data_IF_918830038112
#
_entry.id   IF_918830038112
#
_cell.length_a   1.000
_cell.length_b   1.000
_cell.length_c   1.000
_cell.angle_alpha   90.00
_cell.angle_beta   90.00
_cell.angle_gamma   90.00
#
_symmetry.space_group_name_H-M   'P 1'
#
loop_
_entity.id
_entity.type
_entity.pdbx_description
1 polymer ?
2 non-polymer ?
3 non-polymer ?
4 water ?
#
# COMPACT_ATOMS: atom_id res chain seq x y z
N UNK A 4 20.56 16.12 17.44
CA UNK A 4 19.12 15.69 17.24
C UNK A 4 19.06 14.31 16.59
N UNK A 5 18.61 13.24 17.29
CA UNK A 5 18.78 11.87 16.81
C UNK A 5 17.84 11.57 15.64
N UNK A 6 18.23 10.61 14.80
CA UNK A 6 17.35 10.17 13.69
C UNK A 6 16.31 9.23 14.26
N UNK A 7 15.07 9.28 13.76
CA UNK A 7 14.04 8.42 14.29
C UNK A 7 14.20 6.97 13.87
N UNK A 8 13.71 6.08 14.73
CA UNK A 8 13.64 4.62 14.49
C UNK A 8 12.25 4.25 14.00
N UNK A 9 11.28 5.14 14.23
CA UNK A 9 9.85 4.92 13.89
C UNK A 9 9.18 6.27 13.64
N UNK A 10 8.25 6.29 12.68
CA UNK A 10 7.44 7.48 12.34
C UNK A 10 6.00 7.04 12.35
N UNK A 11 5.12 8.02 12.43
CA UNK A 11 3.69 7.73 12.20
C UNK A 11 3.29 8.35 10.87
N UNK A 12 2.43 7.61 10.18
CA UNK A 12 1.92 7.99 8.83
C UNK A 12 0.41 8.01 8.92
N UNK A 13 -0.18 9.11 8.47
CA UNK A 13 -1.65 9.24 8.25
C UNK A 13 -1.93 8.99 6.77
N UNK A 14 -2.88 8.10 6.52
CA UNK A 14 -3.42 7.83 5.17
C UNK A 14 -4.87 8.26 5.18
N UNK A 15 -5.28 9.10 4.24
CA UNK A 15 -6.69 9.44 4.08
C UNK A 15 -7.17 9.10 2.68
N UNK A 16 -8.37 8.60 2.53
CA UNK A 16 -8.99 8.43 1.20
C UNK A 16 -10.40 8.99 1.29
N UNK A 17 -10.74 9.82 0.32
CA UNK A 17 -12.08 10.43 0.26
C UNK A 17 -12.50 10.65 -1.16
N UNK A 18 -13.60 10.03 -1.55
CA UNK A 18 -14.27 10.36 -2.83
C UNK A 18 -15.24 11.52 -2.52
N UNK A 19 -14.88 12.68 -3.02
CA UNK A 19 -15.54 13.96 -2.69
C UNK A 19 -16.83 14.16 -3.48
N UNK A 20 -17.16 13.27 -4.42
CA UNK A 20 -18.42 13.38 -5.17
C UNK A 20 -18.56 14.68 -5.94
N UNK A 21 -17.43 15.23 -6.39
CA UNK A 21 -17.40 16.43 -7.25
C UNK A 21 -18.05 17.63 -6.53
N UNK A 22 -17.98 17.65 -5.19
CA UNK A 22 -18.52 18.75 -4.38
C UNK A 22 -17.39 19.31 -3.55
N UNK A 23 -17.38 20.64 -3.31
CA UNK A 23 -16.41 21.21 -2.40
C UNK A 23 -16.62 20.68 -0.99
N UNK A 24 -15.54 20.61 -0.20
CA UNK A 24 -15.63 20.10 1.14
C UNK A 24 -16.33 21.13 2.03
N UNK A 25 -16.77 20.71 3.24
CA UNK A 25 -17.29 21.68 4.19
C UNK A 25 -16.14 22.48 4.82
N UNK A 26 -16.47 23.49 5.64
CA UNK A 26 -15.46 24.43 6.16
C UNK A 26 -14.51 23.71 7.13
N UNK A 27 -14.98 22.69 7.83
CA UNK A 27 -14.14 21.99 8.82
C UNK A 27 -14.02 20.51 8.44
N UNK A 28 -12.80 20.02 8.30
CA UNK A 28 -12.57 18.58 7.99
C UNK A 28 -11.54 18.01 8.98
N UNK A 29 -11.25 18.72 10.08
CA UNK A 29 -10.25 18.27 11.06
C UNK A 29 -10.49 16.86 11.63
N UNK A 30 -11.75 16.42 11.75
CA UNK A 30 -12.09 15.08 12.29
C UNK A 30 -11.40 13.99 11.46
N UNK A 31 -11.24 14.23 10.16
CA UNK A 31 -10.56 13.27 9.27
C UNK A 31 -9.11 13.06 9.75
N UNK A 32 -8.36 14.16 9.91
CA UNK A 32 -6.92 14.10 10.25
C UNK A 32 -6.72 13.69 11.72
N UNK A 33 -7.75 13.78 12.53
CA UNK A 33 -7.71 13.35 13.94
C UNK A 33 -8.14 11.88 14.08
N UNK A 34 -8.57 11.20 13.01
CA UNK A 34 -9.02 9.79 13.12
C UNK A 34 -10.17 9.70 14.12
N UNK A 35 -11.17 10.57 13.97
CA UNK A 35 -12.40 10.61 14.80
C UNK A 35 -13.61 10.17 13.97
N UNK A 36 -14.51 9.41 14.60
CA UNK A 36 -15.77 9.01 13.99
C UNK A 36 -16.05 7.60 14.37
N UNK A 37 -16.23 6.73 13.39
CA UNK A 37 -16.54 5.30 13.60
C UNK A 37 -15.29 4.46 13.34
N UNK A 38 -15.27 3.25 13.91
CA UNK A 38 -14.25 2.27 13.66
C UNK A 38 -13.20 2.30 14.73
N UNK A 39 -11.95 2.08 14.34
CA UNK A 39 -10.77 2.09 15.25
C UNK A 39 -10.21 3.51 15.24
N UNK A 40 -10.59 4.29 16.25
CA UNK A 40 -10.34 5.74 16.32
C UNK A 40 -9.14 6.02 17.24
N UNK A 41 -8.61 7.19 17.02
CA UNK A 41 -7.42 7.67 17.73
C UNK A 41 -7.84 8.26 19.09
N UNK A 42 -7.01 8.03 20.11
CA UNK A 42 -7.26 8.56 21.47
C UNK A 42 -7.20 10.11 21.46
N UNK A 43 -8.14 10.73 22.17
CA UNK A 43 -8.19 12.22 22.31
C UNK A 43 -6.86 12.77 22.81
N UNK A 44 -6.16 12.01 23.63
CA UNK A 44 -4.92 12.50 24.26
C UNK A 44 -3.82 12.74 23.22
N UNK A 45 -3.99 12.20 22.02
CA UNK A 45 -3.02 12.34 20.90
C UNK A 45 -3.36 13.49 19.97
N UNK A 46 -4.43 14.21 20.17
CA UNK A 46 -4.95 15.13 19.14
C UNK A 46 -3.92 16.17 18.73
N UNK A 47 -3.06 16.62 19.65
CA UNK A 47 -2.11 17.69 19.29
C UNK A 47 -0.82 17.13 18.71
N UNK A 48 -0.63 15.84 18.76
CA UNK A 48 0.62 15.18 18.34
C UNK A 48 0.55 15.03 16.83
N UNK A 49 1.42 15.69 16.06
CA UNK A 49 1.35 15.61 14.62
C UNK A 49 1.87 14.25 14.19
N UNK A 50 1.24 13.72 13.14
CA UNK A 50 1.84 12.60 12.41
C UNK A 50 3.06 13.16 11.70
N UNK A 51 4.01 12.29 11.37
CA UNK A 51 5.23 12.68 10.64
C UNK A 51 4.95 13.00 9.19
N UNK A 52 4.09 12.20 8.57
CA UNK A 52 3.75 12.27 7.13
C UNK A 52 2.22 12.11 7.07
N UNK A 53 1.56 12.97 6.29
CA UNK A 53 0.13 12.86 5.94
C UNK A 53 0.00 12.62 4.45
N UNK A 54 -0.66 11.53 4.05
CA UNK A 54 -0.88 11.23 2.63
C UNK A 54 -2.36 11.24 2.41
N UNK A 55 -2.81 12.12 1.51
CA UNK A 55 -4.25 12.43 1.31
C UNK A 55 -4.64 12.06 -0.13
N UNK A 56 -5.45 11.00 -0.28
CA UNK A 56 -5.93 10.55 -1.59
C UNK A 56 -7.36 11.01 -1.76
N UNK A 57 -7.66 11.70 -2.83
CA UNK A 57 -9.05 12.05 -3.18
C UNK A 57 -9.40 11.48 -4.54
N UNK A 58 -10.67 11.27 -4.71
CA UNK A 58 -11.31 10.87 -5.99
C UNK A 58 -12.50 11.79 -6.22
N UNK A 59 -12.85 12.00 -7.46
CA UNK A 59 -13.95 12.94 -7.79
C UNK A 59 -13.69 14.28 -7.10
N UNK A 60 -12.44 14.73 -7.10
CA UNK A 60 -11.97 15.97 -6.45
C UNK A 60 -12.19 17.14 -7.40
N UNK A 61 -13.07 18.10 -7.03
CA UNK A 61 -13.42 19.21 -7.93
C UNK A 61 -12.49 20.41 -7.76
N UNK A 62 -11.57 20.35 -6.80
CA UNK A 62 -10.74 21.52 -6.43
C UNK A 62 -9.51 21.58 -7.30
N UNK A 63 -8.94 22.76 -7.44
CA UNK A 63 -7.58 22.88 -7.98
C UNK A 63 -6.61 22.34 -6.92
N UNK A 64 -5.36 22.05 -7.33
CA UNK A 64 -4.29 21.65 -6.42
C UNK A 64 -4.12 22.75 -5.40
N UNK A 65 -4.10 24.02 -5.85
CA UNK A 65 -3.89 25.17 -4.95
C UNK A 65 -5.01 25.18 -3.91
N UNK A 66 -6.25 25.06 -4.32
CA UNK A 66 -7.40 25.16 -3.40
C UNK A 66 -7.32 24.05 -2.35
N UNK A 67 -7.00 22.84 -2.77
CA UNK A 67 -6.97 21.72 -1.80
C UNK A 67 -5.78 21.83 -0.88
N UNK A 68 -4.58 22.18 -1.38
CA UNK A 68 -3.40 22.40 -0.54
C UNK A 68 -3.68 23.45 0.54
N UNK A 69 -4.33 24.54 0.17
CA UNK A 69 -4.77 25.61 1.10
C UNK A 69 -5.51 24.96 2.27
N UNK A 70 -6.57 24.22 1.95
CA UNK A 70 -7.49 23.61 2.94
C UNK A 70 -6.71 22.62 3.78
N UNK A 71 -5.89 21.78 3.15
CA UNK A 71 -5.18 20.75 3.92
C UNK A 71 -4.19 21.40 4.87
N UNK A 72 -3.33 22.27 4.38
CA UNK A 72 -2.32 22.86 5.28
C UNK A 72 -2.95 23.63 6.44
N UNK A 73 -4.00 24.41 6.18
CA UNK A 73 -4.77 25.18 7.20
C UNK A 73 -5.27 24.20 8.26
N UNK A 74 -5.91 23.12 7.84
CA UNK A 74 -6.53 22.10 8.73
C UNK A 74 -5.46 21.52 9.66
N UNK A 75 -4.30 21.13 9.10
CA UNK A 75 -3.21 20.55 9.92
C UNK A 75 -2.63 21.63 10.84
N UNK A 76 -2.49 22.84 10.34
CA UNK A 76 -1.90 23.91 11.20
C UNK A 76 -2.85 24.15 12.38
N UNK A 77 -4.16 24.19 12.13
CA UNK A 77 -5.16 24.41 13.21
C UNK A 77 -5.05 23.29 14.25
N UNK A 78 -4.90 22.04 13.82
CA UNK A 78 -4.83 20.86 14.73
C UNK A 78 -3.54 20.90 15.55
N UNK A 79 -2.41 21.10 14.90
CA UNK A 79 -1.07 20.76 15.43
C UNK A 79 -0.24 22.01 15.75
N UNK A 80 -0.61 23.16 15.22
CA UNK A 80 0.20 24.42 15.24
C UNK A 80 1.52 24.24 14.49
N UNK A 81 1.59 23.27 13.57
CA UNK A 81 2.75 23.02 12.68
C UNK A 81 2.36 23.37 11.26
N UNK A 82 3.24 24.06 10.57
CA UNK A 82 3.08 24.38 9.14
C UNK A 82 3.78 23.27 8.35
N UNK A 83 2.99 22.41 7.73
CA UNK A 83 3.57 21.23 7.05
C UNK A 83 4.17 21.66 5.71
N UNK A 84 5.18 20.94 5.28
CA UNK A 84 5.83 21.13 3.98
C UNK A 84 5.15 20.20 2.98
N UNK A 85 4.99 20.68 1.75
CA UNK A 85 4.46 19.86 0.67
C UNK A 85 5.57 19.00 0.08
N UNK A 86 5.49 17.69 0.22
CA UNK A 86 6.48 16.75 -0.39
C UNK A 86 6.17 16.56 -1.86
N UNK A 87 4.90 16.32 -2.16
CA UNK A 87 4.50 16.01 -3.54
C UNK A 87 2.99 16.19 -3.69
N UNK A 88 2.57 16.54 -4.89
CA UNK A 88 1.14 16.52 -5.25
C UNK A 88 1.05 16.06 -6.68
N UNK A 89 0.14 15.17 -6.97
CA UNK A 89 -0.02 14.65 -8.35
C UNK A 89 -1.49 14.34 -8.60
N UNK A 90 -2.01 14.79 -9.74
CA UNK A 90 -3.43 14.67 -10.12
C UNK A 90 -3.54 14.01 -11.48
N UNK A 91 -4.43 13.05 -11.59
CA UNK A 91 -4.86 12.48 -12.89
C UNK A 91 -6.36 12.69 -12.91
N UNK A 92 -6.84 13.51 -13.83
CA UNK A 92 -8.27 13.82 -13.96
C UNK A 92 -8.74 14.36 -12.61
N UNK A 93 -9.59 13.65 -11.88
CA UNK A 93 -10.09 14.10 -10.58
C UNK A 93 -9.60 13.19 -9.46
N UNK A 94 -8.50 12.47 -9.72
CA UNK A 94 -7.85 11.57 -8.75
C UNK A 94 -6.56 12.24 -8.30
N UNK A 95 -6.38 12.44 -7.01
CA UNK A 95 -5.28 13.27 -6.52
C UNK A 95 -4.62 12.64 -5.30
N UNK A 96 -3.33 12.81 -5.24
CA UNK A 96 -2.56 12.47 -4.03
C UNK A 96 -1.74 13.68 -3.57
N UNK A 97 -1.77 13.94 -2.27
CA UNK A 97 -0.97 15.00 -1.62
C UNK A 97 -0.13 14.32 -0.53
N UNK A 98 1.16 14.63 -0.48
CA UNK A 98 2.01 14.21 0.64
C UNK A 98 2.55 15.44 1.34
N UNK A 99 2.28 15.53 2.64
CA UNK A 99 2.74 16.61 3.54
C UNK A 99 3.58 15.99 4.63
N UNK A 100 4.65 16.68 5.02
CA UNK A 100 5.50 16.21 6.13
C UNK A 100 5.88 17.33 7.08
N UNK A 101 6.18 16.96 8.33
CA UNK A 101 6.78 17.87 9.33
C UNK A 101 7.96 18.60 8.68
N UNK A 102 8.15 19.91 8.94
CA UNK A 102 9.32 20.60 8.41
C UNK A 102 10.66 19.98 8.81
N UNK A 103 10.74 19.41 9.99
CA UNK A 103 11.97 18.75 10.52
C UNK A 103 12.37 17.57 9.61
N UNK A 104 11.46 17.06 8.76
CA UNK A 104 11.77 15.91 7.87
C UNK A 104 12.24 16.35 6.50
N UNK A 105 12.28 17.65 6.24
CA UNK A 105 12.54 18.10 4.85
C UNK A 105 13.87 17.54 4.31
N UNK A 106 14.89 17.46 5.15
CA UNK A 106 16.27 17.03 4.78
C UNK A 106 16.44 15.53 5.07
N UNK A 107 15.36 14.83 5.42
CA UNK A 107 15.36 13.35 5.57
C UNK A 107 14.68 12.73 4.34
N UNK A 108 13.99 13.54 3.56
CA UNK A 108 13.19 13.09 2.40
C UNK A 108 13.93 13.39 1.11
N UNK A 109 14.03 12.39 0.26
CA UNK A 109 14.69 12.57 -1.04
C UNK A 109 14.13 11.61 -2.07
N UNK A 110 14.59 11.71 -3.31
CA UNK A 110 14.19 10.76 -4.39
C UNK A 110 12.68 10.72 -4.49
N UNK A 111 12.06 11.87 -4.62
CA UNK A 111 10.60 11.97 -4.69
C UNK A 111 10.20 11.65 -6.12
N UNK A 112 9.32 10.66 -6.29
CA UNK A 112 8.77 10.26 -7.61
C UNK A 112 7.25 10.38 -7.59
N UNK A 113 6.67 10.68 -8.75
CA UNK A 113 5.20 10.71 -8.91
C UNK A 113 4.90 10.00 -10.21
N UNK A 114 3.74 9.38 -10.30
CA UNK A 114 3.31 8.79 -11.57
C UNK A 114 1.82 8.55 -11.52
N UNK A 115 1.26 8.21 -12.66
CA UNK A 115 -0.16 7.84 -12.74
C UNK A 115 -0.29 6.73 -13.76
N UNK A 116 -1.39 6.02 -13.65
CA UNK A 116 -1.81 4.99 -14.60
C UNK A 116 -3.28 5.22 -14.92
N UNK A 117 -3.60 5.24 -16.20
CA UNK A 117 -4.99 5.30 -16.72
C UNK A 117 -5.45 3.89 -16.97
N UNK A 118 -6.55 3.45 -16.35
CA UNK A 118 -7.04 2.05 -16.57
C UNK A 118 -8.03 1.98 -17.74
N UNK A 119 -8.24 0.77 -18.28
CA UNK A 119 -9.31 0.56 -19.28
C UNK A 119 -8.87 0.92 -20.69
N UNK A 120 -9.78 0.78 -21.66
CA UNK A 120 -9.52 0.98 -23.12
C UNK A 120 -10.78 1.61 -23.73
N UNK A 121 -10.63 2.70 -24.50
CA UNK A 121 -11.69 3.37 -25.30
C UNK A 121 -12.83 3.86 -24.37
N UNK A 122 -14.01 3.24 -24.44
CA UNK A 122 -15.16 3.37 -23.49
C UNK A 122 -14.69 3.62 -22.05
N UNK A 123 -13.87 2.69 -21.54
CA UNK A 123 -13.51 2.52 -20.10
C UNK A 123 -12.24 3.33 -19.76
N UNK A 124 -11.59 3.96 -20.75
CA UNK A 124 -10.45 4.90 -20.53
C UNK A 124 -11.00 6.33 -20.49
N UNK A 125 -10.78 7.04 -19.37
CA UNK A 125 -11.03 8.49 -19.34
C UNK A 125 -11.38 9.00 -17.97
N UNK A 126 -11.71 8.13 -17.00
CA UNK A 126 -11.77 8.71 -15.64
C UNK A 126 -11.21 7.87 -14.48
N UNK A 127 -10.99 6.58 -14.67
CA UNK A 127 -10.49 5.65 -13.61
C UNK A 127 -8.97 5.46 -13.76
N UNK A 128 -8.29 5.19 -12.66
CA UNK A 128 -6.87 4.93 -12.67
C UNK A 128 -6.30 5.19 -11.32
N UNK A 129 -5.01 5.54 -11.29
CA UNK A 129 -4.31 5.72 -10.02
C UNK A 129 -3.25 6.77 -10.13
N UNK A 130 -2.97 7.41 -9.01
CA UNK A 130 -1.79 8.28 -8.88
C UNK A 130 -0.94 7.72 -7.75
N UNK A 131 0.34 8.04 -7.77
CA UNK A 131 1.22 7.54 -6.71
C UNK A 131 2.39 8.44 -6.47
N UNK A 132 2.97 8.30 -5.30
CA UNK A 132 4.17 9.04 -4.84
C UNK A 132 5.08 8.01 -4.19
N UNK A 133 6.39 8.16 -4.42
CA UNK A 133 7.39 7.46 -3.60
C UNK A 133 8.49 8.41 -3.18
N UNK A 134 9.16 8.06 -2.09
CA UNK A 134 10.37 8.79 -1.69
C UNK A 134 11.12 7.91 -0.72
N UNK A 135 12.35 8.35 -0.45
CA UNK A 135 13.17 7.80 0.64
C UNK A 135 12.96 8.69 1.85
N UNK A 136 12.79 8.07 3.00
CA UNK A 136 12.83 8.76 4.31
C UNK A 136 14.05 8.16 5.01
N UNK A 137 15.15 8.91 5.07
CA UNK A 137 16.45 8.35 5.53
C UNK A 137 16.69 7.03 4.76
N UNK A 138 16.87 5.91 5.44
CA UNK A 138 17.25 4.63 4.81
C UNK A 138 16.05 3.82 4.35
N UNK A 139 14.84 4.36 4.48
CA UNK A 139 13.60 3.62 4.27
C UNK A 139 12.89 4.15 3.04
N UNK A 140 12.44 3.24 2.18
CA UNK A 140 11.67 3.62 0.97
C UNK A 140 10.17 3.48 1.28
N UNK A 141 9.42 4.49 0.86
CA UNK A 141 7.97 4.59 1.13
C UNK A 141 7.26 4.80 -0.20
N UNK A 142 6.23 4.01 -0.48
CA UNK A 142 5.40 4.20 -1.67
C UNK A 142 3.96 4.36 -1.28
N UNK A 143 3.21 5.12 -2.08
CA UNK A 143 1.81 5.45 -1.75
C UNK A 143 1.03 5.47 -3.04
N UNK A 144 -0.09 4.74 -3.09
CA UNK A 144 -0.93 4.62 -4.31
C UNK A 144 -2.35 4.97 -3.95
N UNK A 145 -2.92 5.95 -4.67
CA UNK A 145 -4.34 6.30 -4.56
C UNK A 145 -4.99 5.86 -5.84
N UNK A 146 -5.90 4.89 -5.79
CA UNK A 146 -6.58 4.41 -7.01
C UNK A 146 -8.08 4.61 -6.90
N UNK A 147 -8.69 4.96 -8.01
CA UNK A 147 -10.14 4.97 -8.21
C UNK A 147 -10.44 3.87 -9.22
N UNK A 148 -10.89 2.73 -8.74
CA UNK A 148 -11.14 1.56 -9.61
C UNK A 148 -12.56 1.60 -10.19
N UNK A 149 -12.81 0.71 -11.15
CA UNK A 149 -14.07 0.65 -11.89
C UNK A 149 -15.22 0.48 -10.90
N UNK A 150 -16.34 1.15 -11.15
CA UNK A 150 -17.53 1.09 -10.26
C UNK A 150 -18.48 -0.01 -10.69
N UNK A 151 -19.45 -0.31 -9.83
CA UNK A 151 -20.54 -1.22 -10.17
C UNK A 151 -20.37 -2.54 -9.51
N UNK A 152 -21.42 -3.03 -8.87
CA UNK A 152 -21.40 -4.31 -8.14
C UNK A 152 -21.00 -5.49 -9.02
N UNK A 153 -21.29 -5.41 -10.32
CA UNK A 153 -21.14 -6.52 -11.29
C UNK A 153 -19.69 -6.61 -11.82
N UNK A 154 -18.84 -5.63 -11.48
CA UNK A 154 -17.52 -5.47 -12.14
C UNK A 154 -16.32 -5.74 -11.22
N UNK A 155 -16.44 -6.70 -10.34
CA UNK A 155 -15.29 -7.02 -9.47
C UNK A 155 -14.09 -7.49 -10.32
N UNK A 156 -14.32 -8.27 -11.38
CA UNK A 156 -13.18 -8.76 -12.19
C UNK A 156 -12.46 -7.59 -12.85
N UNK A 157 -13.21 -6.58 -13.32
CA UNK A 157 -12.62 -5.35 -13.91
C UNK A 157 -11.76 -4.65 -12.85
N UNK A 158 -12.25 -4.54 -11.63
CA UNK A 158 -11.45 -3.92 -10.55
C UNK A 158 -10.16 -4.70 -10.40
N UNK A 159 -10.23 -6.00 -10.43
CA UNK A 159 -9.01 -6.83 -10.22
C UNK A 159 -8.02 -6.56 -11.37
N UNK A 160 -8.55 -6.45 -12.58
CA UNK A 160 -7.73 -6.12 -13.76
C UNK A 160 -7.13 -4.72 -13.59
N UNK A 161 -7.94 -3.77 -13.12
CA UNK A 161 -7.44 -2.39 -12.87
C UNK A 161 -6.25 -2.45 -11.90
N UNK A 162 -6.39 -3.23 -10.82
CA UNK A 162 -5.31 -3.41 -9.82
C UNK A 162 -4.04 -3.92 -10.53
N UNK A 163 -4.16 -4.95 -11.37
CA UNK A 163 -2.94 -5.53 -11.98
C UNK A 163 -2.32 -4.50 -12.94
N UNK A 164 -3.11 -3.78 -13.72
CA UNK A 164 -2.53 -2.71 -14.58
C UNK A 164 -1.79 -1.67 -13.75
N UNK A 165 -2.37 -1.23 -12.65
CA UNK A 165 -1.73 -0.18 -11.83
C UNK A 165 -0.40 -0.72 -11.30
N UNK A 166 -0.47 -1.93 -10.75
CA UNK A 166 0.67 -2.69 -10.16
C UNK A 166 1.81 -2.74 -11.18
N UNK A 167 1.48 -3.08 -12.43
CA UNK A 167 2.50 -3.30 -13.49
C UNK A 167 3.07 -1.99 -13.97
N UNK A 168 2.25 -0.95 -14.10
CA UNK A 168 2.66 0.20 -14.96
C UNK A 168 2.97 1.45 -14.17
N UNK A 169 2.66 1.48 -12.87
CA UNK A 169 2.98 2.68 -12.08
C UNK A 169 4.50 2.67 -11.83
N UNK A 170 5.19 3.70 -12.27
CA UNK A 170 6.66 3.75 -12.30
C UNK A 170 7.10 4.61 -11.13
N UNK A 171 7.24 3.98 -9.97
CA UNK A 171 7.69 4.67 -8.75
C UNK A 171 8.95 3.99 -8.27
N UNK A 172 9.67 4.61 -7.35
CA UNK A 172 10.82 4.01 -6.68
C UNK A 172 12.01 3.89 -7.60
N UNK A 173 12.92 3.01 -7.22
CA UNK A 173 14.29 2.93 -7.80
C UNK A 173 14.20 2.20 -9.14
N UNK A 174 14.39 2.93 -10.23
CA UNK A 174 14.32 2.35 -11.61
C UNK A 174 15.42 1.29 -11.84
N UNK A 175 16.46 1.25 -11.03
CA UNK A 175 17.47 0.15 -11.12
C UNK A 175 16.86 -1.19 -10.68
N UNK A 176 15.76 -1.17 -9.94
CA UNK A 176 15.10 -2.42 -9.52
C UNK A 176 14.25 -2.95 -10.66
N UNK A 177 14.83 -3.11 -11.85
CA UNK A 177 14.10 -3.28 -13.10
C UNK A 177 13.19 -4.51 -13.10
N UNK A 178 13.50 -5.66 -12.47
CA UNK A 178 12.57 -6.80 -12.49
C UNK A 178 11.35 -6.65 -11.58
N UNK A 179 11.34 -5.60 -10.76
CA UNK A 179 10.39 -5.50 -9.64
C UNK A 179 9.35 -4.43 -9.92
N UNK A 180 8.11 -4.79 -9.67
CA UNK A 180 6.99 -3.83 -9.71
C UNK A 180 6.85 -3.13 -8.34
N UNK A 181 5.88 -2.22 -8.23
CA UNK A 181 5.77 -1.42 -6.98
C UNK A 181 5.52 -2.33 -5.77
N UNK A 182 5.00 -3.56 -5.93
CA UNK A 182 4.73 -4.44 -4.76
C UNK A 182 6.04 -4.98 -4.15
N UNK A 183 7.19 -4.73 -4.75
CA UNK A 183 8.51 -5.13 -4.19
C UNK A 183 9.46 -3.95 -4.03
N UNK A 184 9.12 -2.73 -4.46
CA UNK A 184 10.16 -1.66 -4.48
C UNK A 184 10.32 -0.94 -3.15
N UNK A 185 9.38 -1.09 -2.20
CA UNK A 185 9.33 -0.21 -1.02
C UNK A 185 9.37 -1.01 0.27
N UNK A 186 10.05 -0.47 1.26
CA UNK A 186 10.00 -0.98 2.64
C UNK A 186 8.54 -1.06 3.09
N UNK A 187 7.80 0.01 2.80
CA UNK A 187 6.38 0.12 3.18
C UNK A 187 5.65 0.66 1.96
N UNK A 188 4.61 -0.04 1.50
CA UNK A 188 3.75 0.40 0.39
C UNK A 188 2.34 0.51 0.96
N UNK A 189 1.71 1.65 0.78
CA UNK A 189 0.31 1.88 1.20
C UNK A 189 -0.50 2.06 -0.07
N UNK A 190 -1.58 1.30 -0.22
CA UNK A 190 -2.45 1.36 -1.40
C UNK A 190 -3.86 1.61 -0.87
N UNK A 191 -4.48 2.68 -1.31
CA UNK A 191 -5.76 3.17 -0.78
C UNK A 191 -6.54 3.74 -1.95
N UNK A 192 -7.79 4.09 -1.67
CA UNK A 192 -8.61 4.76 -2.66
C UNK A 192 -10.05 4.34 -2.60
N UNK A 193 -10.80 4.83 -3.58
CA UNK A 193 -12.13 4.28 -3.86
C UNK A 193 -11.94 3.05 -4.73
N UNK A 194 -11.67 1.94 -4.06
CA UNK A 194 -11.43 0.65 -4.71
C UNK A 194 -12.73 0.09 -5.27
N UNK A 195 -13.89 0.53 -4.77
CA UNK A 195 -15.19 0.32 -5.42
C UNK A 195 -15.70 -1.11 -5.28
N UNK A 196 -15.09 -1.95 -4.44
CA UNK A 196 -15.65 -3.27 -4.16
C UNK A 196 -16.90 -3.12 -3.28
N UNK A 197 -17.88 -3.97 -3.56
CA UNK A 197 -19.23 -3.88 -3.00
C UNK A 197 -19.55 -5.07 -2.10
N UNK A 198 -20.60 -4.87 -1.32
CA UNK A 198 -21.21 -5.97 -0.53
C UNK A 198 -22.16 -6.68 -1.49
N UNK A 199 -21.80 -7.92 -1.85
CA UNK A 199 -22.51 -8.69 -2.91
C UNK A 199 -23.63 -9.50 -2.27
N UNK A 200 -24.76 -8.83 -2.03
CA UNK A 200 -25.99 -9.45 -1.49
C UNK A 200 -27.07 -9.06 -2.47
N UNK A 201 -28.20 -9.80 -2.50
CA UNK A 201 -29.27 -9.46 -3.44
C UNK A 201 -29.82 -8.07 -3.19
N UNK A 202 -30.21 -7.36 -4.25
CA UNK A 202 -30.63 -5.93 -4.18
C UNK A 202 -31.92 -5.78 -3.36
N UNK A 203 -32.72 -6.84 -3.24
CA UNK A 203 -33.97 -6.85 -2.44
C UNK A 203 -33.68 -7.09 -0.95
N UNK A 204 -32.41 -7.31 -0.59
CA UNK A 204 -31.96 -7.27 0.82
C UNK A 204 -31.50 -5.86 1.24
N UNK A 205 -31.72 -4.82 0.45
CA UNK A 205 -31.22 -3.46 0.76
C UNK A 205 -31.68 -3.01 2.14
N UNK A 206 -32.96 -3.17 2.48
CA UNK A 206 -33.47 -2.63 3.75
C UNK A 206 -32.92 -3.49 4.87
N UNK A 207 -32.74 -4.79 4.65
CA UNK A 207 -32.12 -5.69 5.65
C UNK A 207 -30.71 -5.22 5.94
N UNK A 208 -29.98 -4.88 4.90
CA UNK A 208 -28.58 -4.41 5.06
C UNK A 208 -28.55 -3.13 5.90
N UNK A 209 -29.42 -2.20 5.58
CA UNK A 209 -29.51 -0.91 6.32
C UNK A 209 -29.79 -1.16 7.80
N UNK A 210 -30.70 -2.08 8.11
CA UNK A 210 -31.05 -2.37 9.53
C UNK A 210 -29.83 -3.03 10.22
N UNK A 211 -29.05 -3.86 9.52
CA UNK A 211 -27.81 -4.43 10.11
C UNK A 211 -26.82 -3.31 10.43
N UNK A 212 -26.69 -2.35 9.51
CA UNK A 212 -25.79 -1.19 9.73
C UNK A 212 -26.25 -0.37 10.94
N UNK A 213 -27.54 -0.15 11.09
CA UNK A 213 -28.08 0.62 12.24
C UNK A 213 -27.80 -0.09 13.57
N UNK A 214 -27.72 -1.41 13.56
CA UNK A 214 -27.43 -2.22 14.76
C UNK A 214 -25.93 -2.37 14.93
N UNK A 215 -25.12 -1.79 14.05
CA UNK A 215 -23.64 -1.96 14.08
C UNK A 215 -23.25 -3.43 14.01
N UNK A 216 -23.99 -4.23 13.25
CA UNK A 216 -23.73 -5.67 13.06
C UNK A 216 -23.20 -5.82 11.66
N UNK A 217 -21.88 -5.80 11.51
CA UNK A 217 -21.25 -5.78 10.18
C UNK A 217 -20.84 -7.18 9.72
N UNK A 218 -20.88 -8.21 10.57
CA UNK A 218 -20.27 -9.52 10.23
C UNK A 218 -20.88 -10.13 8.96
N UNK A 219 -22.21 -10.17 8.87
CA UNK A 219 -22.87 -10.83 7.73
C UNK A 219 -22.77 -9.94 6.49
N UNK A 220 -22.36 -8.68 6.64
CA UNK A 220 -22.11 -7.84 5.46
C UNK A 220 -20.66 -8.06 5.01
N UNK A 221 -19.70 -7.97 5.96
CA UNK A 221 -18.25 -8.14 5.60
C UNK A 221 -18.02 -9.51 4.97
N UNK A 222 -18.77 -10.55 5.35
CA UNK A 222 -18.59 -11.90 4.76
C UNK A 222 -18.96 -11.88 3.28
N UNK A 223 -19.63 -10.81 2.77
CA UNK A 223 -19.98 -10.68 1.34
C UNK A 223 -19.22 -9.53 0.69
N UNK A 224 -18.31 -8.89 1.42
CA UNK A 224 -17.51 -7.80 0.81
C UNK A 224 -16.63 -8.39 -0.26
N UNK A 225 -16.69 -7.80 -1.46
CA UNK A 225 -15.99 -8.40 -2.60
C UNK A 225 -14.48 -8.27 -2.45
N UNK A 226 -13.97 -7.23 -1.80
CA UNK A 226 -12.50 -7.13 -1.67
C UNK A 226 -12.01 -8.24 -0.70
N UNK A 227 -12.66 -8.44 0.43
CA UNK A 227 -12.27 -9.52 1.37
C UNK A 227 -12.36 -10.88 0.63
N UNK A 228 -13.43 -11.11 -0.12
CA UNK A 228 -13.61 -12.46 -0.74
C UNK A 228 -12.61 -12.65 -1.87
N UNK A 229 -12.43 -11.64 -2.71
CA UNK A 229 -11.44 -11.73 -3.79
C UNK A 229 -10.03 -11.92 -3.23
N UNK A 230 -9.69 -11.21 -2.16
CA UNK A 230 -8.38 -11.35 -1.48
C UNK A 230 -8.24 -12.78 -0.95
N UNK A 231 -9.30 -13.33 -0.36
CA UNK A 231 -9.24 -14.71 0.24
C UNK A 231 -8.96 -15.72 -0.88
N UNK A 232 -9.51 -15.50 -2.07
CA UNK A 232 -9.35 -16.42 -3.22
C UNK A 232 -8.09 -16.07 -4.02
N UNK A 233 -7.30 -15.11 -3.54
CA UNK A 233 -6.00 -14.74 -4.13
C UNK A 233 -6.23 -14.21 -5.53
N UNK A 234 -7.28 -13.43 -5.73
CA UNK A 234 -7.59 -12.82 -7.05
C UNK A 234 -7.02 -11.41 -7.14
N UNK A 235 -6.67 -10.78 -6.02
CA UNK A 235 -6.29 -9.36 -5.99
C UNK A 235 -5.57 -9.09 -4.67
N UNK A 236 -4.68 -8.12 -4.64
CA UNK A 236 -4.00 -7.62 -3.45
C UNK A 236 -3.31 -8.78 -2.71
N UNK A 237 -2.71 -9.69 -3.46
CA UNK A 237 -2.00 -10.81 -2.81
C UNK A 237 -0.87 -10.22 -1.97
N UNK A 238 -0.75 -10.67 -0.72
CA UNK A 238 0.35 -10.31 0.20
C UNK A 238 0.21 -8.91 0.76
N UNK A 239 -0.95 -8.29 0.61
CA UNK A 239 -1.28 -7.03 1.33
C UNK A 239 -2.06 -7.33 2.58
N UNK A 240 -2.03 -6.39 3.53
CA UNK A 240 -2.76 -6.45 4.82
C UNK A 240 -3.86 -5.38 4.79
N UNK A 241 -4.93 -5.61 5.54
CA UNK A 241 -5.95 -4.58 5.81
C UNK A 241 -6.34 -4.79 7.26
N UNK A 242 -6.50 -3.69 7.99
CA UNK A 242 -7.01 -3.70 9.38
C UNK A 242 -8.48 -4.12 9.35
N UNK A 243 -8.94 -4.82 10.40
CA UNK A 243 -10.35 -5.18 10.54
C UNK A 243 -11.22 -3.94 10.41
N UNK A 244 -12.29 -4.07 9.62
CA UNK A 244 -13.28 -2.99 9.43
C UNK A 244 -14.30 -3.05 10.54
N UNK A 245 -14.44 -1.96 11.24
CA UNK A 245 -15.36 -1.85 12.41
C UNK A 245 -16.15 -0.55 12.30
N UNK A 246 -16.23 0.03 11.11
CA UNK A 246 -17.04 1.24 10.80
C UNK A 246 -18.11 0.85 9.78
N UNK A 247 -19.17 1.64 9.72
CA UNK A 247 -20.26 1.39 8.77
C UNK A 247 -19.77 1.58 7.33
N UNK A 248 -20.42 0.92 6.36
CA UNK A 248 -20.17 1.19 4.95
C UNK A 248 -20.13 2.69 4.67
N UNK A 249 -19.16 3.09 3.84
CA UNK A 249 -18.86 4.52 3.62
C UNK A 249 -19.54 5.05 2.35
N UNK A 250 -20.36 4.24 1.70
CA UNK A 250 -21.02 4.56 0.41
C UNK A 250 -22.32 3.73 0.41
N UNK A 251 -23.43 4.18 -0.19
CA UNK A 251 -23.66 5.47 -0.79
C UNK A 251 -24.64 6.26 0.06
N UNK A 252 -24.24 7.43 0.54
CA UNK A 252 -25.07 8.27 1.44
C UNK A 252 -25.83 9.32 0.63
N UNK A 253 -27.01 9.69 1.13
CA UNK A 253 -27.61 10.99 0.78
C UNK A 253 -26.68 12.09 1.28
N UNK A 254 -26.40 13.09 0.46
CA UNK A 254 -25.57 14.24 0.87
C UNK A 254 -26.24 15.07 1.97
N UNK A 255 -25.43 15.68 2.84
CA UNK A 255 -25.78 16.69 3.86
C UNK A 255 -26.37 16.02 5.11
N UNK A 256 -26.48 14.71 5.13
CA UNK A 256 -26.77 13.96 6.37
C UNK A 256 -25.87 12.73 6.38
N UNK A 257 -25.82 11.94 7.45
CA UNK A 257 -25.35 10.52 7.33
C UNK A 257 -26.46 9.59 7.75
N UNK A 258 -27.69 10.09 7.77
CA UNK A 258 -28.81 9.31 8.36
C UNK A 258 -29.36 8.34 7.31
N UNK A 259 -28.97 8.50 6.05
CA UNK A 259 -29.65 7.79 4.95
C UNK A 259 -28.63 7.26 3.94
N UNK A 260 -28.76 5.96 3.67
CA UNK A 260 -28.12 5.34 2.50
C UNK A 260 -29.05 5.48 1.30
N UNK A 261 -28.52 5.94 0.18
CA UNK A 261 -29.22 6.13 -1.11
C UNK A 261 -28.79 5.02 -2.04
N UNK A 262 -29.54 3.93 -2.06
CA UNK A 262 -29.13 2.70 -2.78
C UNK A 262 -29.95 2.41 -4.04
N UNK A 263 -31.11 3.04 -4.18
CA UNK A 263 -32.10 2.70 -5.25
C UNK A 263 -31.54 3.14 -6.61
N UNK A 264 -31.92 2.41 -7.67
CA UNK A 264 -31.49 2.71 -9.04
C UNK A 264 -32.18 3.99 -9.50
N UNK A 265 -31.40 4.82 -10.17
CA UNK A 265 -31.78 6.19 -10.63
C UNK A 265 -31.17 6.41 -12.01
N UNK A 266 -31.75 7.30 -12.82
CA UNK A 266 -31.08 7.63 -14.09
C UNK A 266 -29.65 8.06 -13.83
N UNK A 267 -29.42 8.84 -12.76
CA UNK A 267 -28.10 9.38 -12.38
C UNK A 267 -27.12 8.23 -12.06
N UNK A 268 -27.60 7.04 -11.71
CA UNK A 268 -26.69 5.88 -11.46
C UNK A 268 -26.61 4.91 -12.63
N UNK A 269 -27.11 5.27 -13.82
CA UNK A 269 -27.17 4.31 -14.92
C UNK A 269 -28.14 3.19 -14.61
N UNK A 270 -29.14 3.48 -13.80
CA UNK A 270 -30.14 2.49 -13.36
C UNK A 270 -29.46 1.31 -12.65
N UNK A 271 -28.43 1.64 -11.86
CA UNK A 271 -27.68 0.67 -11.03
C UNK A 271 -28.06 0.86 -9.57
N UNK A 272 -28.22 -0.24 -8.83
CA UNK A 272 -28.34 -0.21 -7.38
C UNK A 272 -26.93 0.02 -6.82
N UNK A 273 -26.88 0.76 -5.74
CA UNK A 273 -25.65 0.96 -4.94
C UNK A 273 -25.93 0.53 -3.51
N UNK A 274 -25.97 -0.76 -3.27
CA UNK A 274 -26.16 -1.27 -1.90
C UNK A 274 -25.01 -0.72 -1.06
N UNK A 275 -25.24 -0.42 0.23
CA UNK A 275 -24.21 0.06 1.13
C UNK A 275 -22.97 -0.83 1.07
N UNK A 276 -21.82 -0.19 0.88
CA UNK A 276 -20.55 -0.89 0.61
C UNK A 276 -19.37 -0.18 1.23
N UNK A 277 -18.33 -0.96 1.47
CA UNK A 277 -17.03 -0.40 1.90
C UNK A 277 -16.17 -0.14 0.66
N UNK A 278 -16.55 0.90 -0.07
CA UNK A 278 -15.81 1.26 -1.32
C UNK A 278 -14.41 1.76 -0.99
N UNK A 279 -14.21 2.38 0.16
CA UNK A 279 -13.10 3.30 0.46
C UNK A 279 -12.15 2.67 1.45
N UNK A 280 -10.94 2.31 1.03
CA UNK A 280 -10.13 1.32 1.77
C UNK A 280 -8.69 1.77 1.88
N UNK A 281 -7.99 1.21 2.85
CA UNK A 281 -6.53 1.38 3.00
C UNK A 281 -5.93 0.00 3.23
N UNK A 282 -4.99 -0.38 2.40
CA UNK A 282 -4.22 -1.62 2.54
C UNK A 282 -2.73 -1.30 2.54
N UNK A 283 -1.93 -2.23 3.02
CA UNK A 283 -0.48 -2.00 2.99
C UNK A 283 0.29 -3.29 2.81
N UNK A 284 1.53 -3.14 2.41
CA UNK A 284 2.46 -4.26 2.28
C UNK A 284 3.82 -3.72 2.68
N UNK A 285 4.42 -4.34 3.66
CA UNK A 285 5.76 -3.98 4.13
C UNK A 285 6.67 -5.19 3.99
N UNK A 286 7.95 -4.95 3.82
CA UNK A 286 8.96 -6.01 3.74
C UNK A 286 8.90 -6.84 5.00
N UNK A 287 9.30 -8.12 4.89
CA UNK A 287 9.20 -9.03 6.01
C UNK A 287 10.01 -8.52 7.21
N UNK A 288 9.39 -8.65 8.38
CA UNK A 288 9.98 -8.40 9.72
C UNK A 288 10.34 -6.92 9.87
N UNK A 289 9.66 -6.04 9.15
CA UNK A 289 9.73 -4.59 9.43
C UNK A 289 8.52 -4.20 10.27
N UNK A 290 8.76 -3.40 11.29
CA UNK A 290 7.66 -2.93 12.17
C UNK A 290 6.65 -2.11 11.37
N UNK A 291 5.39 -2.52 11.43
CA UNK A 291 4.28 -1.70 10.88
C UNK A 291 3.07 -2.10 11.69
N UNK A 292 2.45 -1.13 12.31
CA UNK A 292 1.26 -1.38 13.16
C UNK A 292 0.19 -0.35 12.82
N UNK A 293 -0.99 -0.82 12.43
CA UNK A 293 -2.14 0.09 12.23
C UNK A 293 -2.67 0.56 13.56
N UNK A 294 -2.72 1.89 13.73
CA UNK A 294 -3.13 2.55 14.99
C UNK A 294 -4.59 3.00 14.89
N UNK A 295 -5.11 3.20 13.67
CA UNK A 295 -6.50 3.68 13.47
C UNK A 295 -6.95 3.23 12.07
N UNK A 296 -8.24 2.97 11.95
CA UNK A 296 -8.87 2.64 10.65
C UNK A 296 -10.35 2.87 10.84
N UNK A 297 -10.84 3.94 10.22
CA UNK A 297 -12.23 4.32 10.46
C UNK A 297 -12.74 5.33 9.49
N UNK A 298 -13.93 5.81 9.72
CA UNK A 298 -14.57 6.82 8.85
C UNK A 298 -15.05 7.99 9.69
N UNK A 299 -15.12 9.15 9.08
CA UNK A 299 -15.67 10.33 9.77
C UNK A 299 -17.19 10.25 9.72
N UNK A 300 -17.83 10.93 10.67
CA UNK A 300 -19.29 10.97 10.80
C UNK A 300 -19.82 12.37 10.48
N UNK A 301 -18.96 13.39 10.44
CA UNK A 301 -19.38 14.81 10.43
C UNK A 301 -19.01 15.52 9.13
N UNK A 302 -18.57 14.79 8.10
CA UNK A 302 -18.20 15.40 6.79
C UNK A 302 -19.16 14.80 5.79
N UNK A 303 -20.11 15.60 5.30
CA UNK A 303 -21.35 15.10 4.63
C UNK A 303 -21.56 15.72 3.24
N UNK A 304 -20.56 16.38 2.67
CA UNK A 304 -20.71 17.03 1.33
C UNK A 304 -20.81 15.99 0.23
N UNK A 305 -20.19 14.82 0.43
CA UNK A 305 -20.13 13.77 -0.58
C UNK A 305 -21.11 12.65 -0.27
N UNK A 306 -21.35 11.78 -1.24
CA UNK A 306 -22.08 10.51 -1.04
C UNK A 306 -21.14 9.42 -0.49
N UNK A 307 -19.86 9.73 -0.29
CA UNK A 307 -18.92 8.90 0.47
C UNK A 307 -18.49 9.62 1.72
N UNK A 308 -18.26 8.86 2.79
CA UNK A 308 -17.55 9.39 3.97
C UNK A 308 -16.05 9.18 3.80
N UNK A 309 -15.23 10.17 4.24
CA UNK A 309 -13.79 10.01 4.32
C UNK A 309 -13.42 8.82 5.20
N UNK A 310 -12.34 8.16 4.84
CA UNK A 310 -11.69 7.06 5.59
C UNK A 310 -10.31 7.54 5.99
N UNK A 311 -9.92 7.19 7.21
CA UNK A 311 -8.58 7.43 7.76
C UNK A 311 -7.96 6.11 8.19
N UNK A 312 -6.67 6.05 8.06
CA UNK A 312 -5.88 4.98 8.68
C UNK A 312 -4.54 5.59 9.12
N UNK A 313 -4.06 5.17 10.27
CA UNK A 313 -2.75 5.63 10.75
C UNK A 313 -1.91 4.42 11.08
N UNK A 314 -0.60 4.63 10.94
CA UNK A 314 0.39 3.56 11.11
C UNK A 314 1.62 4.07 11.83
N UNK A 315 2.16 3.20 12.68
CA UNK A 315 3.52 3.34 13.26
C UNK A 315 4.44 2.45 12.41
N UNK A 316 5.40 3.06 11.69
CA UNK A 316 6.24 2.37 10.70
C UNK A 316 7.72 2.50 11.07
N UNK A 317 8.41 1.38 11.08
CA UNK A 317 9.85 1.36 11.33
C UNK A 317 10.60 2.00 10.20
N UNK A 318 11.59 2.81 10.57
CA UNK A 318 12.51 3.47 9.63
C UNK A 318 13.92 3.26 10.15
N UNK A 319 14.86 3.37 9.23
CA UNK A 319 16.30 3.23 9.49
C UNK A 319 17.02 4.49 9.08
N UNK A 320 18.24 4.64 9.61
CA UNK A 320 19.13 5.81 9.38
C UNK A 320 19.74 5.73 7.98
N UNK A 321 20.35 6.83 7.54
CA UNK A 321 21.23 6.87 6.35
C UNK A 321 22.66 6.53 6.81
N UNK A 322 23.00 5.25 6.88
CA UNK A 322 24.22 4.69 7.51
C UNK A 322 25.48 5.00 6.69
N UNK A 323 26.49 5.51 7.41
CA UNK A 323 27.88 5.72 6.90
C UNK A 323 28.84 4.91 7.80
N UNK A 324 29.76 4.19 7.19
CA UNK A 324 30.93 3.62 7.90
C UNK A 324 32.21 4.18 7.27
N UNK A 325 33.34 3.76 7.83
CA UNK A 325 34.70 4.03 7.33
C UNK A 325 34.84 3.49 5.90
N UNK A 326 34.18 2.35 5.64
CA UNK A 326 34.22 1.58 4.38
C UNK A 326 33.03 2.06 3.54
N UNK A 327 31.95 1.27 3.44
CA UNK A 327 30.79 1.66 2.63
C UNK A 327 30.01 2.81 3.30
N UNK A 328 29.24 3.61 2.54
CA UNK A 328 29.20 3.55 1.07
C UNK A 328 30.47 3.98 0.34
N UNK A 329 30.66 3.46 -0.88
CA UNK A 329 31.77 3.74 -1.80
C UNK A 329 32.76 2.62 -1.88
N UNK A 330 32.52 1.55 -1.13
CA UNK A 330 33.35 0.33 -1.18
C UNK A 330 32.59 -0.76 -0.43
N UNK A 331 33.13 -1.98 -0.47
CA UNK A 331 32.58 -3.14 0.29
C UNK A 331 33.22 -3.14 1.69
N UNK A 332 32.66 -3.93 2.60
CA UNK A 332 33.22 -4.13 3.95
C UNK A 332 33.47 -5.63 4.11
N UNK A 333 34.69 -6.05 3.82
CA UNK A 333 35.11 -7.48 3.73
C UNK A 333 34.72 -8.24 5.00
N UNK A 334 34.36 -7.57 6.10
CA UNK A 334 33.91 -8.25 7.34
C UNK A 334 32.45 -8.72 7.20
N UNK A 335 31.78 -8.36 6.11
CA UNK A 335 30.39 -8.77 5.84
C UNK A 335 30.28 -9.75 4.69
N UNK A 336 29.37 -10.74 4.79
CA UNK A 336 29.01 -11.59 3.64
C UNK A 336 27.64 -12.24 3.86
N UNK A 337 26.99 -12.53 2.74
CA UNK A 337 25.69 -13.25 2.70
C UNK A 337 25.88 -14.45 1.79
N UNK A 338 25.72 -15.64 2.36
CA UNK A 338 25.82 -16.93 1.64
C UNK A 338 24.46 -17.60 1.64
N UNK A 339 24.18 -18.32 0.56
CA UNK A 339 22.95 -19.12 0.33
C UNK A 339 23.33 -20.60 0.16
N UNK A 340 22.69 -21.46 0.93
CA UNK A 340 22.92 -22.93 0.90
C UNK A 340 21.63 -23.59 0.47
N UNK A 341 21.71 -24.71 -0.27
CA UNK A 341 20.59 -25.65 -0.48
C UNK A 341 19.37 -24.85 -0.99
N UNK A 342 19.58 -23.91 -1.90
CA UNK A 342 18.45 -23.08 -2.41
C UNK A 342 17.79 -23.72 -3.63
N UNK A 343 16.48 -23.59 -3.71
CA UNK A 343 15.77 -23.95 -4.95
C UNK A 343 14.52 -23.11 -5.10
N UNK A 344 14.21 -22.86 -6.35
CA UNK A 344 12.96 -22.19 -6.74
C UNK A 344 12.01 -23.28 -7.23
N UNK A 345 10.73 -23.12 -6.91
CA UNK A 345 9.66 -23.97 -7.44
C UNK A 345 8.80 -23.04 -8.28
N UNK A 346 8.64 -23.33 -9.56
CA UNK A 346 7.88 -22.41 -10.46
C UNK A 346 6.68 -23.13 -11.03
N UNK A 347 5.59 -22.39 -11.21
CA UNK A 347 4.32 -22.90 -11.79
C UNK A 347 4.39 -22.97 -13.33
N UNK A 348 5.41 -22.44 -13.93
CA UNK A 348 5.54 -22.35 -15.40
C UNK A 348 5.56 -23.72 -16.06
N UNK A 349 4.98 -23.78 -17.25
CA UNK A 349 5.00 -25.00 -18.12
C UNK A 349 6.24 -24.94 -19.01
N UNK A 350 7.00 -23.84 -19.00
CA UNK A 350 8.14 -23.59 -19.91
C UNK A 350 9.36 -24.43 -19.49
N UNK A 351 10.32 -24.59 -20.39
CA UNK A 351 11.59 -25.34 -20.18
C UNK A 351 12.75 -24.53 -20.79
N UNK A 352 13.04 -23.37 -20.20
CA UNK A 352 14.29 -22.58 -20.38
C UNK A 352 15.17 -22.88 -19.14
N UNK A 353 16.44 -22.56 -19.20
CA UNK A 353 17.30 -22.45 -18.01
C UNK A 353 16.90 -21.16 -17.28
N UNK A 354 17.10 -21.12 -15.98
CA UNK A 354 16.85 -19.91 -15.15
C UNK A 354 18.10 -19.51 -14.40
N UNK A 355 18.24 -18.22 -14.12
CA UNK A 355 19.26 -17.67 -13.21
C UNK A 355 18.56 -16.70 -12.26
N UNK A 356 19.25 -16.37 -11.19
CA UNK A 356 18.72 -15.40 -10.20
C UNK A 356 19.43 -14.07 -10.33
N UNK A 357 18.72 -13.02 -9.97
CA UNK A 357 19.32 -11.71 -9.65
C UNK A 357 18.99 -11.34 -8.21
N UNK A 358 20.01 -10.88 -7.49
CA UNK A 358 19.90 -10.39 -6.11
C UNK A 358 20.04 -8.86 -6.15
N UNK A 359 19.02 -8.15 -5.71
CA UNK A 359 19.05 -6.67 -5.64
C UNK A 359 18.89 -6.22 -4.20
N UNK A 360 19.73 -5.30 -3.77
CA UNK A 360 19.61 -4.74 -2.41
C UNK A 360 20.44 -3.47 -2.32
N UNK A 361 19.92 -2.50 -1.56
CA UNK A 361 20.64 -1.24 -1.21
C UNK A 361 21.93 -1.56 -0.45
N UNK A 362 22.03 -2.75 0.15
CA UNK A 362 23.23 -3.16 0.92
C UNK A 362 24.33 -3.66 -0.04
N UNK A 363 24.07 -3.74 -1.35
CA UNK A 363 25.07 -4.16 -2.37
C UNK A 363 25.42 -2.97 -3.26
N UNK A 364 26.64 -2.95 -3.80
CA UNK A 364 27.04 -1.81 -4.67
C UNK A 364 26.21 -1.86 -5.96
N UNK A 365 25.90 -3.04 -6.45
CA UNK A 365 25.01 -3.25 -7.60
C UNK A 365 24.47 -4.67 -7.54
N UNK A 366 23.48 -4.96 -8.37
CA UNK A 366 22.80 -6.28 -8.32
C UNK A 366 23.76 -7.39 -8.76
N UNK A 367 23.46 -8.60 -8.32
CA UNK A 367 24.32 -9.78 -8.57
C UNK A 367 23.51 -10.82 -9.33
N UNK A 368 24.09 -11.35 -10.41
CA UNK A 368 23.46 -12.35 -11.30
C UNK A 368 24.15 -13.70 -11.07
N UNK A 369 23.37 -14.71 -10.65
CA UNK A 369 23.86 -16.09 -10.40
C UNK A 369 24.12 -16.78 -11.73
N UNK A 370 24.80 -17.92 -11.61
CA UNK A 370 24.84 -19.01 -12.61
C UNK A 370 23.44 -19.56 -12.81
N UNK A 371 23.23 -20.24 -13.94
CA UNK A 371 21.99 -20.99 -14.19
C UNK A 371 21.82 -22.09 -13.15
N UNK A 372 20.60 -22.31 -12.71
CA UNK A 372 20.22 -23.44 -11.86
C UNK A 372 20.06 -24.72 -12.65
N UNK A 373 19.88 -25.82 -11.96
CA UNK A 373 19.61 -27.14 -12.58
C UNK A 373 18.12 -27.48 -12.47
N UNK A 374 17.46 -27.59 -13.61
CA UNK A 374 16.03 -27.92 -13.71
C UNK A 374 15.82 -29.39 -13.37
N UNK A 375 14.92 -29.68 -12.45
CA UNK A 375 14.38 -31.04 -12.18
C UNK A 375 12.86 -30.96 -12.31
N UNK A 376 12.24 -32.09 -12.59
CA UNK A 376 10.77 -32.32 -12.52
C UNK A 376 10.40 -32.57 -11.05
N UNK A 377 9.51 -31.72 -10.47
CA UNK A 377 8.82 -31.99 -9.19
C UNK A 377 7.80 -33.12 -9.30
N UNK A 378 7.53 -33.81 -8.19
CA UNK A 378 6.69 -35.06 -8.13
C UNK A 378 5.22 -34.77 -8.42
N UNK A 379 4.78 -33.50 -8.43
CA UNK A 379 3.37 -33.11 -8.68
C UNK A 379 3.27 -32.23 -9.94
N UNK A 380 4.23 -32.34 -10.89
CA UNK A 380 4.20 -31.63 -12.19
C UNK A 380 5.13 -30.42 -12.27
N UNK A 381 5.59 -29.87 -11.13
CA UNK A 381 6.19 -28.50 -11.02
C UNK A 381 7.56 -28.40 -11.71
N UNK A 382 8.02 -27.19 -11.96
CA UNK A 382 9.47 -27.01 -12.26
C UNK A 382 10.21 -26.66 -10.96
N UNK A 383 11.26 -27.42 -10.67
CA UNK A 383 12.15 -27.16 -9.53
C UNK A 383 13.48 -26.76 -10.13
N UNK A 384 13.95 -25.56 -9.80
CA UNK A 384 15.26 -25.06 -10.26
C UNK A 384 16.18 -25.12 -9.06
N UNK A 385 17.19 -25.99 -9.13
CA UNK A 385 18.14 -26.21 -8.01
C UNK A 385 19.36 -25.32 -8.22
N UNK A 386 19.73 -24.59 -7.18
CA UNK A 386 20.96 -23.80 -7.15
C UNK A 386 22.00 -24.49 -6.27
N UNK A 387 21.59 -25.46 -5.45
CA UNK A 387 22.42 -26.10 -4.41
C UNK A 387 23.27 -25.08 -3.64
N UNK A 388 24.59 -25.17 -3.79
CA UNK A 388 25.60 -24.36 -3.06
C UNK A 388 26.31 -23.48 -4.09
N UNK A 389 25.69 -23.29 -5.27
CA UNK A 389 26.31 -22.62 -6.43
C UNK A 389 26.10 -21.10 -6.37
N UNK A 390 25.23 -20.55 -5.50
CA UNK A 390 24.87 -19.10 -5.55
C UNK A 390 26.07 -18.25 -5.13
N UNK A 391 26.30 -17.06 -5.74
CA UNK A 391 27.44 -16.22 -5.39
C UNK A 391 27.36 -15.76 -3.93
N UNK A 392 28.52 -15.49 -3.36
CA UNK A 392 28.62 -14.91 -1.99
C UNK A 392 28.38 -13.41 -2.15
N UNK A 393 27.40 -12.83 -1.44
CA UNK A 393 27.09 -11.38 -1.64
C UNK A 393 27.93 -10.56 -0.67
N UNK A 394 28.40 -9.43 -1.16
CA UNK A 394 29.41 -8.57 -0.47
C UNK A 394 28.75 -7.25 -0.11
N UNK A 395 28.25 -7.10 1.13
CA UNK A 395 27.56 -5.87 1.51
C UNK A 395 28.58 -4.75 1.69
N UNK A 396 28.07 -3.53 1.55
CA UNK A 396 28.83 -2.27 1.62
C UNK A 396 29.21 -1.95 3.06
N UNK A 397 28.44 -2.46 4.01
CA UNK A 397 28.60 -2.16 5.45
C UNK A 397 28.39 -3.47 6.19
N UNK A 398 29.23 -3.75 7.19
CA UNK A 398 29.28 -5.06 7.90
C UNK A 398 28.62 -4.93 9.26
N UNK A 399 28.40 -3.70 9.72
CA UNK A 399 27.89 -3.44 11.07
C UNK A 399 26.54 -4.16 11.16
N UNK A 400 26.32 -5.04 12.16
CA UNK A 400 25.04 -5.76 12.29
C UNK A 400 23.87 -4.81 12.52
N UNK A 401 24.10 -3.65 13.12
CA UNK A 401 23.02 -2.66 13.35
C UNK A 401 22.46 -2.15 12.02
N UNK A 402 23.28 -2.20 10.99
CA UNK A 402 22.82 -1.85 9.62
C UNK A 402 22.33 -3.13 8.95
N UNK A 403 23.16 -4.17 8.91
CA UNK A 403 22.93 -5.26 7.92
C UNK A 403 21.68 -6.05 8.29
N UNK A 404 21.41 -6.27 9.59
CA UNK A 404 20.26 -7.10 10.04
C UNK A 404 18.96 -6.38 9.67
N UNK A 405 18.98 -5.08 9.38
CA UNK A 405 17.77 -4.32 8.97
C UNK A 405 17.55 -4.32 7.46
N UNK A 406 18.38 -5.01 6.68
CA UNK A 406 18.29 -4.95 5.21
C UNK A 406 17.46 -6.11 4.68
N UNK A 407 17.22 -6.05 3.39
CA UNK A 407 16.44 -7.05 2.64
C UNK A 407 17.07 -7.32 1.29
N UNK A 408 16.93 -8.57 0.84
CA UNK A 408 17.41 -8.99 -0.51
C UNK A 408 16.20 -9.30 -1.36
N UNK A 409 16.03 -8.55 -2.44
CA UNK A 409 15.04 -8.86 -3.48
C UNK A 409 15.64 -9.92 -4.40
N UNK A 410 14.84 -10.87 -4.79
CA UNK A 410 15.24 -12.00 -5.67
C UNK A 410 14.32 -12.01 -6.88
N UNK A 411 14.91 -11.99 -8.06
CA UNK A 411 14.19 -12.28 -9.31
C UNK A 411 14.75 -13.57 -9.89
N UNK A 412 13.86 -14.46 -10.32
CA UNK A 412 14.28 -15.65 -11.12
C UNK A 412 13.96 -15.33 -12.57
N UNK A 413 14.99 -15.34 -13.42
CA UNK A 413 14.89 -14.89 -14.83
C UNK A 413 15.20 -16.03 -15.81
N UNK A 414 14.47 -16.05 -16.93
CA UNK A 414 14.74 -16.95 -18.06
C UNK A 414 16.08 -16.57 -18.71
N UNK A 415 16.98 -17.54 -18.90
CA UNK A 415 18.21 -17.34 -19.70
C UNK A 415 17.87 -16.96 -21.14
N UNK A 416 16.77 -17.48 -21.71
CA UNK A 416 16.40 -17.33 -23.14
C UNK A 416 15.90 -15.90 -23.38
N UNK A 417 15.16 -15.32 -22.43
CA UNK A 417 14.45 -14.04 -22.68
C UNK A 417 14.88 -12.95 -21.71
N UNK A 418 15.56 -13.30 -20.61
CA UNK A 418 15.94 -12.37 -19.52
C UNK A 418 14.69 -11.76 -18.88
N UNK A 419 13.52 -12.36 -19.06
CA UNK A 419 12.25 -11.90 -18.44
C UNK A 419 12.18 -12.53 -17.04
N UNK A 420 11.76 -11.78 -16.03
CA UNK A 420 11.46 -12.32 -14.67
C UNK A 420 10.23 -13.22 -14.72
N UNK A 421 10.39 -14.43 -14.16
CA UNK A 421 9.27 -15.33 -13.92
C UNK A 421 8.75 -15.26 -12.48
N UNK A 422 9.47 -14.58 -11.61
CA UNK A 422 9.03 -14.49 -10.21
C UNK A 422 9.95 -13.56 -9.42
N UNK A 423 9.34 -12.83 -8.52
CA UNK A 423 10.03 -11.86 -7.65
C UNK A 423 9.63 -12.14 -6.22
N UNK A 424 10.56 -11.95 -5.30
CA UNK A 424 10.29 -12.07 -3.86
C UNK A 424 11.31 -11.32 -3.04
N UNK A 425 11.24 -11.48 -1.74
CA UNK A 425 12.05 -10.67 -0.80
C UNK A 425 12.39 -11.50 0.42
N UNK A 426 13.66 -11.45 0.79
CA UNK A 426 14.20 -12.13 2.00
C UNK A 426 14.68 -11.08 3.00
N UNK A 427 14.23 -11.16 4.23
CA UNK A 427 14.74 -10.29 5.32
C UNK A 427 16.09 -10.82 5.82
N UNK A 428 16.99 -9.91 6.17
CA UNK A 428 18.24 -10.28 6.88
C UNK A 428 18.11 -10.13 8.40
N UNK A 429 16.89 -9.98 8.91
CA UNK A 429 16.60 -9.82 10.36
C UNK A 429 16.62 -11.20 11.02
N UNK A 430 17.79 -11.86 11.00
CA UNK A 430 17.92 -13.31 11.33
C UNK A 430 17.97 -13.53 12.84
N UNK A 431 17.63 -14.74 13.23
CA UNK A 431 17.71 -15.17 14.65
C UNK A 431 19.17 -15.28 15.12
N UNK A 432 20.10 -15.38 14.22
CA UNK A 432 21.53 -15.70 14.49
C UNK A 432 22.36 -15.28 13.29
N UNK A 433 23.63 -14.94 13.53
CA UNK A 433 24.63 -14.77 12.48
C UNK A 433 25.59 -15.98 12.50
N UNK A 434 26.33 -16.14 11.42
CA UNK A 434 27.35 -17.21 11.26
C UNK A 434 26.66 -18.56 11.50
N UNK A 435 25.37 -18.68 11.18
CA UNK A 435 24.52 -19.86 11.47
C UNK A 435 23.67 -20.15 10.23
N UNK A 436 23.55 -21.39 9.77
CA UNK A 436 22.66 -21.71 8.62
C UNK A 436 21.22 -21.63 9.11
N UNK A 437 20.40 -20.83 8.45
CA UNK A 437 19.00 -20.66 8.89
C UNK A 437 18.09 -20.75 7.67
N UNK A 438 16.90 -21.33 7.84
CA UNK A 438 15.97 -21.41 6.71
C UNK A 438 15.56 -20.00 6.23
N UNK A 439 15.42 -19.85 4.92
CA UNK A 439 14.79 -18.66 4.29
C UNK A 439 13.68 -19.13 3.36
N UNK A 440 12.79 -18.20 3.05
CA UNK A 440 11.59 -18.52 2.24
C UNK A 440 11.04 -17.19 1.75
N UNK A 441 10.62 -17.18 0.49
CA UNK A 441 9.68 -16.14 0.00
C UNK A 441 8.77 -16.79 -1.03
N UNK A 442 7.51 -16.37 -1.09
CA UNK A 442 6.71 -16.63 -2.28
C UNK A 442 7.30 -15.82 -3.45
N UNK A 443 7.04 -16.27 -4.66
CA UNK A 443 7.45 -15.54 -5.87
C UNK A 443 6.19 -15.11 -6.58
N UNK A 444 6.16 -13.86 -7.05
CA UNK A 444 5.03 -13.37 -7.83
C UNK A 444 5.56 -12.79 -9.12
N UNK A 445 4.67 -12.63 -10.08
CA UNK A 445 4.98 -11.87 -11.33
C UNK A 445 3.67 -11.19 -11.71
N UNK A 446 3.76 -9.88 -11.98
CA UNK A 446 2.56 -9.05 -12.15
C UNK A 446 1.63 -9.24 -10.95
N UNK A 447 2.22 -9.45 -9.78
CA UNK A 447 1.51 -9.53 -8.50
C UNK A 447 0.72 -10.82 -8.32
N UNK A 448 0.84 -11.79 -9.24
CA UNK A 448 0.19 -13.11 -9.12
C UNK A 448 1.23 -14.13 -8.68
N UNK A 449 0.79 -15.12 -7.92
CA UNK A 449 1.72 -16.18 -7.46
C UNK A 449 2.26 -16.99 -8.63
N UNK A 450 3.58 -17.16 -8.70
CA UNK A 450 4.22 -17.93 -9.77
C UNK A 450 5.14 -19.03 -9.23
N UNK A 451 5.34 -19.06 -7.93
CA UNK A 451 6.24 -20.05 -7.34
C UNK A 451 6.71 -19.67 -5.96
N UNK A 452 7.82 -20.26 -5.59
CA UNK A 452 8.44 -20.11 -4.25
C UNK A 452 9.95 -20.24 -4.35
N UNK A 453 10.62 -19.60 -3.42
CA UNK A 453 12.09 -19.71 -3.29
C UNK A 453 12.38 -20.03 -1.82
N UNK A 454 13.17 -21.07 -1.62
CA UNK A 454 13.50 -21.46 -0.23
C UNK A 454 14.89 -22.08 -0.21
N UNK A 455 15.47 -22.08 0.98
CA UNK A 455 16.84 -22.56 1.13
C UNK A 455 17.32 -22.16 2.48
N UNK A 456 18.62 -21.97 2.60
CA UNK A 456 19.21 -21.51 3.86
C UNK A 456 20.10 -20.32 3.56
N UNK A 457 20.29 -19.51 4.59
CA UNK A 457 21.18 -18.33 4.54
C UNK A 457 22.20 -18.50 5.66
N UNK A 458 23.35 -17.87 5.47
CA UNK A 458 24.40 -17.72 6.52
C UNK A 458 24.91 -16.29 6.39
N UNK A 459 24.68 -15.48 7.41
CA UNK A 459 25.04 -14.04 7.39
C UNK A 459 26.22 -13.81 8.34
N UNK A 460 27.27 -13.20 7.80
CA UNK A 460 28.47 -12.75 8.54
C UNK A 460 28.38 -11.23 8.71
N UNK A 461 28.40 -10.73 9.96
CA UNK A 461 28.49 -9.30 10.24
C UNK A 461 29.85 -9.09 10.93
N UNK A 462 30.19 -7.85 11.21
CA UNK A 462 31.41 -7.48 11.96
C UNK A 462 31.35 -7.96 13.42
N UNK A 463 30.18 -8.34 13.95
CA UNK A 463 30.09 -8.72 15.40
C UNK A 463 30.09 -10.25 15.57
X LIG B 1 -10.51 -10.45 6.84
X LIG B 1 -9.79 -14.17 4.98
X LIG B 1 -10.76 -14.05 5.98
X LIG B 1 -10.97 -12.82 6.57
X LIG B 1 -10.24 -11.71 6.19
X LIG B 1 -9.96 -9.17 6.38
X LIG B 1 -10.96 -5.64 6.57
X LIG B 1 -9.28 -11.83 5.19
X LIG B 1 -7.18 -14.39 3.37
X LIG B 1 -12.33 -6.97 7.98
X LIG B 1 -11.13 -7.88 8.23
X LIG B 1 -7.99 -13.14 3.51
X LIG B 1 -9.06 -13.05 4.59
X LIG B 1 -9.81 -6.64 6.73
X LIG B 1 -10.28 -7.95 7.08
X LIG B 1 -7.73 -12.24 2.79
X LIG B 1 -9.25 -9.12 5.44
X LIG B 1 -11.91 -5.67 7.63
X LIG C 1 14.75 -0.26 5.33
X LIG C 1 14.50 0.80 6.33
X LIG C 1 14.40 -1.75 6.20
X LIG C 1 16.52 -0.53 5.28
X LIG D 1 16.01 -2.80 -0.79
X LIG D 1 17.46 -3.01 -0.41
X LIG D 1 16.09 -2.26 -2.50
X LIG D 1 15.42 -4.42 -1.15
X LIG E 1 7.05 -11.66 -0.53
X LIG E 1 7.46 -10.38 -1.23
X LIG E 1 5.46 -11.36 0.18
X LIG E 1 7.99 -11.73 0.98
#
# INVERSE_FOLDING_TARGET
SMEQPEPDMITIFIGTWNMGNAPPPKKITSWFLSKGQGKTRDDSADYIPHDIYVIGTQEDPLSEKEWLEILKHSLQEITSVTFKTVAIHTLWNIRIVVLAKPEHENRISHICTDNVKTGIANTLGNKGAVGVSFMFNGTSLGFVNSHLTSGSEKKLRRNQNYMNILRFLALGDKKLSPFNITHRFTHLFWFGDLNYRVDLPTWEAETIIQKIKQQQYADLLSHDQLLTERREQKVFLHFEEEEITFAPTYRFERLTRDKYAYTKQKATGMKYNLPSWCDRVLWKSYPLVHVVCQSYGSTSDIMTSDHSPVFATFEAGVTSQFVSKNGPGTVDSQGQIEFLRCYATLKTKSQTKFYLEFHSSCLESFVKSQEGENEEGSEGELVVKFGETLPKLKPIISDPEYLLDQHILISIKSSDSDESYGEGCIALRLEATETQLPIYTPLTHHGELTGHFQGEIKLQTSQ
NZ4 N1 C4 C5 C6 C7 C8 C10 C13 C1 C11 C12 C2 C3 C9 N2 O1 O2 O3
DMS S O C1 C2
DMS S O C1 C2
DMS S O C1 C2
#
